data_IF_146905793469
#
_entry.id   IF_146905793469
#
_cell.length_a   1.000
_cell.length_b   1.000
_cell.length_c   1.000
_cell.angle_alpha   90.00
_cell.angle_beta   90.00
_cell.angle_gamma   90.00
#
_symmetry.space_group_name_H-M   'P 1'
#
loop_
_entity.id
_entity.type
_entity.pdbx_description
1 polymer ?
#
# COMPACT_ATOMS: atom_id res chain seq x y z
N UNK A 1 14.55 -9.84 10.54
CA UNK A 1 14.87 -8.62 10.97
C UNK A 1 14.69 -7.89 9.60
N UNK A 2 15.05 -8.03 8.91
CA UNK A 2 14.67 -7.09 7.38
C UNK A 2 12.74 -7.09 7.05
N UNK A 3 12.65 -8.00 6.88
CA UNK A 3 11.01 -8.03 6.06
C UNK A 3 10.07 -7.62 7.54
N UNK A 4 10.16 -7.88 9.16
CA UNK A 4 9.54 -7.13 10.22
C UNK A 4 9.41 -5.97 10.52
N UNK A 5 10.69 -5.26 10.02
CA UNK A 5 10.91 -3.96 9.12
C UNK A 5 9.75 -3.18 8.57
N UNK A 6 9.60 -3.76 7.50
CA UNK A 6 8.68 -3.60 6.13
C UNK A 6 7.16 -4.11 6.70
N UNK A 7 7.10 -4.74 7.91
CA UNK A 7 5.46 -5.12 8.08
C UNK A 7 5.13 -4.35 8.93
N UNK A 8 6.10 -3.55 9.84
CA UNK A 8 5.75 -2.26 10.96
C UNK A 8 5.61 -1.22 10.07
N UNK A 9 6.60 -0.70 8.46
CA UNK A 9 6.44 0.23 8.32
C UNK A 9 4.84 -0.12 7.30
N UNK A 10 4.53 -0.97 7.53
CA UNK A 10 2.59 -1.37 6.47
C UNK A 10 2.02 -0.76 7.82
N UNK A 11 1.71 -1.57 8.80
CA UNK A 11 1.09 -0.96 9.93
C UNK A 11 1.09 -0.17 10.79
N UNK A 12 1.88 1.03 10.19
CA UNK A 12 2.01 2.37 10.58
C UNK A 12 1.70 3.21 9.22
N UNK A 13 1.50 2.57 8.24
CA UNK A 13 1.22 3.27 6.75
C UNK A 13 2.66 3.75 6.34
N UNK A 14 3.75 3.54 6.47
CA UNK A 14 4.75 4.39 6.25
C UNK A 14 5.35 4.18 4.97
N UNK A 15 4.97 4.54 4.12
CA UNK A 15 5.27 4.02 2.47
C UNK A 15 6.72 4.23 2.59
N UNK A 16 7.41 5.11 2.68
CA UNK A 16 9.18 5.67 2.72
C UNK A 16 10.10 4.23 3.22
N UNK A 17 9.23 4.10 4.64
CA UNK A 17 10.27 2.66 5.41
C UNK A 17 10.11 1.89 5.00
N UNK A 18 8.65 1.44 4.48
CA UNK A 18 8.51 -0.02 4.05
C UNK A 18 9.39 -0.42 2.48
N UNK A 19 8.95 0.69 1.41
CA UNK A 19 10.10 0.78 0.30
C UNK A 19 11.62 0.31 0.78
N UNK A 20 12.12 1.24 1.54
CA UNK A 20 13.35 1.09 2.17
C UNK A 20 13.78 -0.20 2.83
N UNK A 21 12.78 -0.72 3.73
CA UNK A 21 13.23 -2.20 4.17
C UNK A 21 12.96 -3.00 3.22
N UNK A 22 11.93 -3.07 2.07
CA UNK A 22 12.17 -4.05 1.40
C UNK A 22 13.62 -4.12 0.26
N UNK A 23 14.14 -2.61 -0.25
CA UNK A 23 15.52 -2.81 -0.72
C UNK A 23 16.15 -3.27 0.05
N UNK A 24 16.67 -3.04 0.92
CA UNK A 24 17.49 -3.66 2.06
C UNK A 24 17.65 -5.16 2.29
N UNK A 25 16.59 -5.35 2.60
CA UNK A 25 15.97 -6.70 2.43
C UNK A 25 16.36 -7.48 1.26
N UNK A 26 16.13 -6.88 0.14
CA UNK A 26 16.46 -7.39 -1.32
C UNK A 26 18.15 -7.41 -1.53
N UNK A 27 18.50 -6.61 -1.06
CA UNK A 27 20.42 -6.29 -0.94
C UNK A 27 20.65 -7.17 -0.39
N UNK A 28 20.45 -7.93 0.95
CA UNK A 28 20.25 -8.92 1.71
C UNK A 28 20.44 -9.99 1.14
N UNK A 29 19.57 -10.37 0.31
CA UNK A 29 19.18 -11.90 -0.39
C UNK A 29 20.09 -11.77 -1.78
N UNK A 30 20.13 -10.66 -2.31
CA UNK A 30 21.26 -10.85 -3.79
C UNK A 30 22.54 -11.29 -3.00
N UNK A 31 23.28 -11.06 -1.97
CA UNK A 31 24.73 -11.68 -1.26
C UNK A 31 24.60 -13.23 -1.34
N UNK A 32 23.25 -13.96 -1.38
CA UNK A 32 23.45 -15.60 -1.54
C UNK A 32 22.96 -15.86 -2.99
N UNK A 33 23.63 -14.95 -4.00
CA UNK A 33 23.48 -15.57 -5.18
C UNK A 33 24.08 -16.63 -6.12
N UNK A 34 25.60 -16.46 -5.03
CA UNK A 34 26.47 -17.49 -5.33
C UNK A 34 26.17 -18.91 -5.11
N UNK A 35 25.27 -19.29 -4.13
CA UNK A 35 24.78 -20.92 -3.81
C UNK A 35 23.48 -20.87 -4.22
N UNK A 36 22.71 -20.53 -4.96
CA UNK A 36 21.41 -20.59 -5.11
C UNK A 36 20.52 -19.26 -6.26
N UNK A 37 21.44 -19.02 -7.17
CA UNK A 37 20.69 -18.10 -7.81
C UNK A 37 19.02 -18.51 -8.32
N UNK A 38 18.69 -19.01 -8.57
CA UNK A 38 17.11 -19.36 -8.68
C UNK A 38 16.43 -19.15 -7.99
N UNK A 39 16.67 -19.43 -6.62
CA UNK A 39 15.78 -19.06 -5.65
C UNK A 39 15.99 -17.62 -5.23
N UNK A 40 17.28 -17.13 -5.22
CA UNK A 40 17.59 -15.53 -4.91
C UNK A 40 17.22 -14.71 -6.05
N UNK A 41 16.73 -15.06 -6.87
CA UNK A 41 15.84 -14.43 -8.22
C UNK A 41 14.71 -14.42 -7.78
N UNK A 42 14.04 -15.38 -7.47
CA UNK A 42 12.71 -15.79 -6.99
C UNK A 42 12.10 -14.80 -5.65
N UNK A 43 13.10 -14.54 -4.74
CA UNK A 43 12.89 -13.87 -3.73
C UNK A 43 12.63 -12.39 -3.68
N UNK A 44 13.85 -12.22 -4.61
CA UNK A 44 14.26 -10.75 -5.46
C UNK A 44 12.73 -9.80 -5.99
N UNK A 45 12.17 -11.02 -6.76
CA UNK A 45 11.04 -10.82 -7.84
C UNK A 45 9.81 -10.35 -6.49
N UNK A 46 9.88 -11.11 -6.34
CA UNK A 46 8.45 -11.29 -5.23
C UNK A 46 8.63 -10.37 -3.99
N UNK A 47 10.16 -9.28 -3.90
CA UNK A 47 10.19 -8.56 -2.78
C UNK A 47 10.15 -7.32 -3.94
N UNK A 48 10.25 -7.33 -5.05
CA UNK A 48 10.26 -6.21 -5.65
C UNK A 48 8.46 -6.08 -5.96
N UNK A 49 8.02 -7.02 -6.30
CA UNK A 49 6.49 -6.98 -6.81
C UNK A 49 5.92 -6.59 -5.36
N UNK A 50 6.30 -6.73 -4.32
CA UNK A 50 5.55 -6.05 -2.98
C UNK A 50 6.01 -4.44 -3.01
N UNK A 51 7.28 -4.49 -3.27
CA UNK A 51 7.58 -2.83 -3.33
C UNK A 51 6.21 -1.86 -4.55
N UNK A 52 5.83 -2.65 -5.20
CA UNK A 52 5.21 -2.10 -6.55
C UNK A 52 3.51 -1.52 -5.63
N UNK A 53 3.04 -2.09 -4.38
CA UNK A 53 2.35 -1.80 -3.73
C UNK A 53 1.96 -0.57 -2.80
N UNK A 54 1.04 0.22 -2.89
CA UNK A 54 0.67 1.24 -2.14
C UNK A 54 0.11 0.78 -0.63
N UNK A 55 0.92 0.80 0.26
CA UNK A 55 0.50 0.48 1.73
C UNK A 55 0.00 1.74 2.41
N UNK A 56 -0.33 2.76 2.06
CA UNK A 56 -0.69 4.10 2.74
C UNK A 56 -1.24 4.82 0.99
N UNK A 57 -2.08 4.49 0.29
CA UNK A 57 -3.17 5.11 -0.16
C UNK A 57 -3.84 6.72 0.36
N UNK A 58 -3.53 6.92 -0.80
CA UNK A 58 -4.61 8.65 -0.55
C UNK A 58 -6.42 7.97 -0.26
N UNK A 59 -6.44 8.42 0.78
CA UNK A 59 -8.21 8.06 0.98
C UNK A 59 -8.85 9.80 -0.13
N UNK A 60 -9.95 8.76 -0.59
CA UNK A 60 -10.77 10.17 -1.38
C UNK A 60 -11.49 11.06 0.00
N UNK A 61 -11.50 12.05 -0.44
CA UNK A 61 -12.17 13.27 0.79
C UNK A 61 -14.12 12.91 0.64
N UNK A 62 -14.42 11.91 1.72
CA UNK A 62 -15.63 11.84 1.91
C UNK A 62 -16.40 12.89 3.03
N UNK A 63 -15.94 14.19 2.61
CA UNK A 63 -16.85 14.44 3.49
C UNK A 63 -17.52 15.51 2.17
N UNK A 64 -16.70 16.04 1.06
CA UNK A 64 -17.44 16.72 -0.05
C UNK A 64 -18.42 15.46 -1.11
N UNK A 65 -18.33 14.16 -1.05
CA UNK A 65 -19.14 13.08 -1.27
C UNK A 65 -20.38 13.07 -0.72
N UNK A 66 -20.42 13.18 0.85
CA UNK A 66 -20.87 12.97 1.94
C UNK A 66 -22.17 14.32 1.85
N UNK A 67 -21.02 15.29 1.67
CA UNK A 67 -22.23 16.67 1.23
C UNK A 67 -23.42 16.76 0.16
N UNK A 68 -22.59 16.17 -0.91
CA UNK A 68 -23.32 15.98 -2.44
C UNK A 68 -24.52 14.77 -2.41
N UNK A 69 -24.33 14.05 -1.38
CA UNK A 69 -25.12 12.80 -1.30
C UNK A 69 -26.13 13.66 -0.22
N UNK A 70 -26.37 14.24 0.76
CA UNK A 70 -27.47 14.95 1.62
C UNK A 70 -27.81 16.02 0.91
N UNK A 71 -27.49 16.86 -0.09
CA UNK A 71 -28.24 17.76 -0.83
C UNK A 71 -28.80 17.08 -2.01
N UNK A 72 -28.35 16.11 -2.52
CA UNK A 72 -29.07 15.04 -3.19
C UNK A 72 -30.76 14.36 -2.70
N UNK A 73 -30.75 13.66 -1.56
CA UNK A 73 -31.44 12.87 -0.67
C UNK A 73 -32.54 14.44 -0.18
N UNK A 74 -32.30 15.62 -0.05
CA UNK A 74 -33.10 16.68 0.32
C UNK A 74 -34.03 17.41 -0.74
N UNK A 75 -33.21 17.23 -2.33
CA UNK A 75 -33.38 17.56 -3.45
C UNK A 75 -35.11 16.57 -4.13
N UNK A 76 -34.56 15.37 -3.55
CA UNK A 76 -35.93 13.85 -3.76
C UNK A 76 -36.40 14.08 -2.41
N UNK A 77 -36.01 14.20 -1.41
CA UNK A 77 -37.04 15.07 -0.42
C UNK A 77 -38.21 15.75 -0.56
N UNK A 78 -37.91 16.91 -1.14
CA UNK A 78 -38.39 18.33 -1.42
C UNK A 78 -39.10 17.97 -2.87
N UNK A 79 -38.74 17.36 -4.16
CA UNK A 79 -39.80 17.04 -4.57
C UNK A 79 -40.41 15.96 -4.74
N UNK A 80 -40.88 15.39 -3.80
CA UNK A 80 -41.69 14.25 -3.46
C UNK A 80 -42.91 14.58 -2.79
N UNK A 81 -42.85 16.22 -2.06
CA UNK A 81 -43.97 17.42 -1.45
C UNK A 81 -44.64 17.49 -2.04
N UNK A 82 -46.38 17.00 -2.41
CA UNK A 82 -47.25 17.64 -3.20
C UNK A 82 -47.52 18.93 -3.06
#
# INVERSE_FOLDING_TARGET
>A
MLIEQAQIAMLSANQPLFERSLQRASGFVALFAEQDEERVTSIVQTLDALGGEAIAPELPELIETRSLLEGEVERLGNGMAP
#
